data_IF_987881897555
#
_entry.id   IF_987881897555
#
_cell.length_a   1.000
_cell.length_b   1.000
_cell.length_c   1.000
_cell.angle_alpha   90.00
_cell.angle_beta   90.00
_cell.angle_gamma   90.00
#
_symmetry.space_group_name_H-M   'P 1'
#
loop_
_entity.id
_entity.type
_entity.pdbx_description
1 polymer ?
#
# COMPACT_ATOMS: atom_id res chain seq x y z
N UNK A 1 -7.66 -8.10 44.60
CA UNK A 1 -8.51 -7.69 43.18
C UNK A 1 -7.92 -8.63 41.99
N UNK A 2 -9.26 -9.48 41.72
CA UNK A 2 -8.83 -10.50 40.69
C UNK A 2 -9.46 -9.81 39.60
N UNK A 3 -9.32 -9.14 38.79
CA UNK A 3 -9.97 -7.97 38.39
C UNK A 3 -8.86 -7.33 36.76
N UNK A 4 -7.53 -7.52 36.94
CA UNK A 4 -6.62 -7.10 36.31
C UNK A 4 -5.99 -8.11 35.65
N UNK A 5 -6.28 -8.97 35.10
CA UNK A 5 -5.96 -9.96 34.22
C UNK A 5 -6.29 -10.00 32.85
N UNK A 6 -7.18 -8.97 32.41
CA UNK A 6 -7.57 -9.08 30.89
C UNK A 6 -6.65 -7.75 29.80
N UNK A 7 -5.50 -8.59 29.65
CA UNK A 7 -4.68 -8.25 28.85
C UNK A 7 -5.61 -8.37 27.35
N UNK A 8 -5.72 -8.12 26.66
CA UNK A 8 -6.64 -8.28 25.59
C UNK A 8 -5.65 -9.37 24.57
N UNK A 9 -5.94 -10.74 24.83
CA UNK A 9 -5.30 -11.36 23.69
C UNK A 9 -5.87 -10.99 22.61
N UNK A 10 -4.37 -10.43 21.79
CA UNK A 10 -5.23 -10.47 19.90
C UNK A 10 -5.04 -11.85 19.42
N UNK A 11 -6.90 -11.90 18.99
CA UNK A 11 -6.71 -13.46 18.59
C UNK A 11 -5.78 -13.48 17.63
N UNK A 12 -4.95 -14.74 18.37
CA UNK A 12 -4.01 -15.85 16.94
C UNK A 12 -5.21 -16.24 16.24
N UNK A 13 -5.36 -15.58 15.31
CA UNK A 13 -6.45 -16.45 14.32
C UNK A 13 -5.77 -17.40 13.81
N UNK A 14 -6.53 -18.67 13.66
CA UNK A 14 -6.33 -20.12 13.45
C UNK A 14 -5.53 -20.13 11.95
N UNK A 15 -4.51 -20.65 11.91
CA UNK A 15 -3.31 -21.22 10.87
C UNK A 15 -4.23 -21.64 9.64
N UNK A 16 -5.19 -21.99 9.05
CA UNK A 16 -6.37 -22.00 8.55
C UNK A 16 -7.58 -21.29 8.27
N UNK A 17 -6.73 -19.81 8.01
CA UNK A 17 -7.76 -18.25 7.47
C UNK A 17 -7.19 -18.86 6.10
N UNK A 18 -8.56 -19.46 5.16
CA UNK A 18 -7.87 -19.12 3.75
C UNK A 18 -7.20 -17.94 3.31
N UNK A 19 -6.27 -17.82 2.78
CA UNK A 19 -5.78 -16.69 2.11
C UNK A 19 -6.47 -16.22 1.02
N UNK A 20 -7.72 -15.47 1.64
CA UNK A 20 -8.39 -14.90 0.71
C UNK A 20 -7.43 -13.51 0.19
N UNK A 21 -6.89 -13.79 -1.10
CA UNK A 21 -6.56 -12.52 -1.72
C UNK A 21 -8.03 -12.09 -1.93
N UNK A 22 -8.35 -10.96 -0.76
CA UNK A 22 -9.06 -9.46 -1.01
C UNK A 22 -8.63 -8.95 -2.57
N UNK A 23 -9.79 -8.55 -3.00
CA UNK A 23 -9.70 -8.00 -4.49
C UNK A 23 -9.22 -6.69 -4.48
N UNK A 24 -7.88 -6.34 -3.61
CA UNK A 24 -6.99 -4.58 -3.09
C UNK A 24 -7.39 -4.47 -4.21
N UNK A 25 -6.88 -4.37 -5.37
CA UNK A 25 -7.53 -3.45 -6.53
C UNK A 25 -9.10 -3.13 -6.74
N UNK A 26 -10.34 -4.01 -6.95
CA UNK A 26 -11.34 -3.31 -6.66
C UNK A 26 -11.57 -2.76 -5.74
N UNK A 27 -11.34 -2.94 -4.12
CA UNK A 27 -11.40 -2.10 -3.01
C UNK A 27 -10.80 -0.62 -3.06
N UNK A 28 -9.38 -0.52 -3.80
CA UNK A 28 -8.91 0.57 -4.12
C UNK A 28 -9.49 1.48 -4.84
N UNK A 29 -9.66 0.77 -6.27
CA UNK A 29 -10.19 1.63 -7.21
C UNK A 29 -11.80 2.27 -6.83
N UNK A 30 -12.32 1.50 -6.41
CA UNK A 30 -13.51 2.54 -5.40
C UNK A 30 -13.29 3.59 -4.15
N UNK A 31 -12.37 2.94 -3.53
CA UNK A 31 -12.04 4.67 -2.46
C UNK A 31 -11.60 5.45 -3.13
N UNK A 32 -10.19 5.29 -3.96
CA UNK A 32 -9.82 5.90 -5.34
C UNK A 32 -10.81 7.13 -5.59
N UNK A 33 -11.64 6.13 -6.03
CA UNK A 33 -13.22 7.30 -7.01
C UNK A 33 -13.76 8.28 -6.03
N UNK A 34 -13.46 8.22 -4.67
CA UNK A 34 -14.18 9.15 -4.26
C UNK A 34 -13.13 10.30 -3.84
N UNK A 35 -11.97 10.34 -3.78
CA UNK A 35 -11.13 11.01 -3.43
C UNK A 35 -10.77 11.75 -4.85
N UNK A 36 -10.64 11.00 -5.70
CA UNK A 36 -9.91 11.56 -6.81
C UNK A 36 -10.40 11.12 -8.29
N UNK A 37 -10.94 12.31 -8.51
CA UNK A 37 -12.59 11.85 -9.55
C UNK A 37 -11.77 11.79 -11.11
N UNK A 38 -10.69 11.79 -11.39
CA UNK A 38 -9.72 12.16 -12.19
C UNK A 38 -8.16 11.90 -11.91
N UNK A 39 -7.28 11.05 -13.53
CA UNK A 39 -6.15 11.10 -13.23
C UNK A 39 -5.21 12.47 -13.08
N UNK A 40 -6.15 13.86 -13.11
CA UNK A 40 -5.78 14.49 -13.16
C UNK A 40 -4.97 15.22 -12.01
N UNK A 41 -6.33 14.78 -11.50
CA UNK A 41 -6.51 15.10 -9.71
C UNK A 41 -5.63 14.04 -9.17
N UNK A 42 -5.11 13.38 -9.41
CA UNK A 42 -3.88 12.19 -8.91
C UNK A 42 -2.38 13.41 -9.35
N UNK A 43 -2.17 13.63 -10.49
CA UNK A 43 -1.32 13.52 -11.08
C UNK A 43 -0.95 15.73 -10.04
N UNK A 44 -1.50 16.12 -10.09
CA UNK A 44 -1.98 17.53 -9.44
C UNK A 44 -1.49 17.63 -7.77
N UNK A 45 -1.48 16.48 -7.54
CA UNK A 45 -1.26 16.27 -5.79
C UNK A 45 0.25 16.21 -5.59
N UNK A 46 0.67 17.53 -4.82
CA UNK A 46 2.19 17.51 -4.81
C UNK A 46 2.44 16.69 -3.54
N UNK A 47 1.88 16.28 -2.78
CA UNK A 47 1.70 15.61 -1.53
C UNK A 47 2.24 14.15 -1.97
N UNK A 48 0.99 13.66 -1.85
CA UNK A 48 1.14 12.09 -3.08
C UNK A 48 2.56 12.11 -3.94
N UNK A 49 2.38 12.89 -4.65
CA UNK A 49 3.91 12.97 -5.84
C UNK A 49 5.31 12.69 -4.79
N UNK A 50 5.28 13.74 -4.12
CA UNK A 50 6.35 13.48 -2.76
C UNK A 50 6.67 12.60 -1.77
N UNK A 51 5.15 11.53 -1.79
CA UNK A 51 5.39 10.55 -0.92
C UNK A 51 5.82 9.22 -2.16
N UNK A 52 5.26 9.41 -2.91
CA UNK A 52 5.97 8.21 -4.35
C UNK A 52 6.95 8.59 -4.73
N UNK A 53 7.84 9.73 -4.69
CA UNK A 53 8.56 9.61 -5.46
C UNK A 53 10.00 9.60 -3.54
N UNK A 54 9.43 9.36 -2.75
CA UNK A 54 10.34 8.93 -1.09
C UNK A 54 10.28 7.75 -1.13
N UNK A 55 8.80 6.84 -1.54
CA UNK A 55 9.12 5.30 -1.71
C UNK A 55 10.19 5.19 -2.81
N UNK A 56 10.47 5.56 -3.97
CA UNK A 56 11.14 4.94 -5.06
C UNK A 56 12.46 5.75 -4.74
N UNK A 57 12.84 6.43 -3.96
CA UNK A 57 14.25 7.08 -3.52
C UNK A 57 14.50 6.18 -2.51
N UNK A 58 13.61 6.23 -1.20
CA UNK A 58 14.35 5.10 0.27
C UNK A 58 14.47 3.86 -0.19
N UNK A 59 12.53 3.55 -0.40
CA UNK A 59 12.45 2.01 -1.04
C UNK A 59 13.21 1.41 -1.73
N UNK A 60 13.73 1.65 -2.77
CA UNK A 60 14.46 0.91 -3.67
C UNK A 60 15.64 1.10 -3.60
N UNK A 61 16.22 2.28 -2.87
CA UNK A 61 17.89 2.93 -2.69
C UNK A 61 18.75 0.93 -2.55
N UNK A 62 18.44 0.06 -3.46
CA UNK A 62 19.52 -1.25 -3.31
C UNK A 62 19.47 -1.58 -3.95
N UNK A 63 19.05 -1.43 -5.45
CA UNK A 63 18.79 -2.45 -6.39
C UNK A 63 18.71 -1.35 -7.94
N UNK A 64 19.65 -0.76 -8.38
CA UNK A 64 19.69 -0.12 -9.53
C UNK A 64 19.55 -1.05 -10.74
N UNK A 65 18.96 -1.43 -10.85
CA UNK A 65 18.26 -2.85 -11.68
C UNK A 65 17.12 -3.36 -12.11
N UNK A 66 15.85 -2.83 -11.83
CA UNK A 66 14.62 -2.49 -11.69
C UNK A 66 13.93 -1.50 -13.12
N UNK A 67 14.11 -2.00 -14.32
CA UNK A 67 13.33 -1.42 -15.54
C UNK A 67 14.49 -0.54 -16.03
N UNK A 68 15.19 -1.56 -16.85
CA UNK A 68 16.16 -0.91 -18.13
C UNK A 68 14.52 -0.79 -19.15
N UNK A 69 14.36 0.05 -19.79
CA UNK A 69 13.71 0.34 -20.88
C UNK A 69 14.94 0.90 -22.09
N UNK A 70 15.50 -0.64 -22.26
CA UNK A 70 16.84 -0.19 -23.76
C UNK A 70 16.11 -0.04 -24.92
N UNK A 71 15.74 1.23 -24.94
CA UNK A 71 15.86 1.65 -26.02
C UNK A 71 17.45 2.49 -26.59
N UNK A 72 17.72 2.91 -27.88
CA UNK A 72 18.68 3.41 -28.50
C UNK A 72 19.89 2.41 -28.94
N UNK A 73 20.53 2.14 -29.69
CA UNK A 73 20.78 2.13 -30.90
C UNK A 73 21.48 1.67 -31.97
#
# INVERSE_FOLDING_TARGET
CPQVCHLTAVPVLPRDVPNVPMNVPRFVTSLLSLFYPSDAAVQEDPELQAWVGEIFRRGFLGRRSSGGHGGTG
#
